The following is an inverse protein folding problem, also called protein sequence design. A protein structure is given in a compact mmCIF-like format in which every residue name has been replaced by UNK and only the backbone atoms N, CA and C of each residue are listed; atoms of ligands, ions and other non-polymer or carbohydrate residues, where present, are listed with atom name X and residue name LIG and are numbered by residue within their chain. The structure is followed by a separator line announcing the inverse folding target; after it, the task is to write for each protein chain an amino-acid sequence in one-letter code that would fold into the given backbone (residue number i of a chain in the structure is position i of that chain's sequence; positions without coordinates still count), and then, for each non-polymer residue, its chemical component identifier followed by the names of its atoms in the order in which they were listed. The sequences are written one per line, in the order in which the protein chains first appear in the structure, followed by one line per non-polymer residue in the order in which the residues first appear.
data_IF_009775720917
#
_entry.id   IF_009775720917
#
_cell.length_a   1.000
_cell.length_b   1.000
_cell.length_c   1.000
_cell.angle_alpha   90.00
_cell.angle_beta   90.00
_cell.angle_gamma   90.00
#
_symmetry.space_group_name_H-M   'P 1'
#
loop_
_entity.id
_entity.type
_entity.pdbx_description
1 polymer ?
#
# COMPACT_ATOMS: atom_id res chain seq x y z
N UNK A 1 -4.60 14.89 -2.28
CA UNK A 1 -4.01 13.75 -3.29
C UNK A 1 -5.00 12.98 -3.63
N UNK A 2 -5.31 12.95 -5.34
CA UNK A 2 -5.90 11.81 -5.89
C UNK A 2 -6.02 10.40 -6.18
N UNK A 3 -6.52 9.66 -6.08
CA UNK A 3 -6.63 8.08 -6.64
C UNK A 3 -5.75 8.28 -7.34
N UNK A 4 -5.34 8.76 -8.53
CA UNK A 4 -3.91 8.70 -9.59
C UNK A 4 -3.10 9.23 -8.45
N UNK A 5 -2.83 9.93 -8.05
CA UNK A 5 -1.43 10.62 -7.33
C UNK A 5 -1.11 9.62 -5.92
N UNK A 6 -2.02 9.24 -5.35
CA UNK A 6 -2.02 7.99 -4.58
C UNK A 6 -1.30 6.83 -5.11
N UNK A 7 -1.74 6.37 -6.67
CA UNK A 7 -1.09 4.83 -7.16
C UNK A 7 0.27 5.65 -7.51
N UNK A 8 0.85 6.14 -8.24
CA UNK A 8 1.85 6.59 -8.88
C UNK A 8 2.87 6.86 -8.00
N UNK A 9 2.28 7.43 -6.55
CA UNK A 9 3.17 7.24 -5.23
C UNK A 9 3.48 5.80 -4.99
N UNK A 10 2.46 5.18 -4.81
CA UNK A 10 2.55 3.74 -4.62
C UNK A 10 3.58 3.01 -5.73
N UNK A 11 3.73 3.28 -6.87
CA UNK A 11 4.35 2.87 -8.09
C UNK A 11 5.72 3.29 -8.06
N UNK A 12 6.06 4.39 -7.58
CA UNK A 12 7.21 5.36 -7.19
C UNK A 12 7.88 4.63 -6.49
N UNK A 13 7.58 4.75 -5.04
CA UNK A 13 7.76 3.83 -3.54
C UNK A 13 8.64 2.92 -3.92
N UNK A 14 7.82 1.51 -4.48
CA UNK A 14 7.91 0.54 -5.13
C UNK A 14 8.92 0.04 -5.45
N UNK A 15 9.23 1.31 -6.43
CA UNK A 15 10.35 1.10 -7.64
C UNK A 15 11.95 1.80 -6.78
N UNK A 16 11.38 2.52 -6.05
CA UNK A 16 12.60 2.91 -4.94
C UNK A 16 13.05 1.91 -4.18
N UNK A 17 12.11 1.29 -3.53
CA UNK A 17 12.63 0.60 -2.66
C UNK A 17 13.12 -0.86 -3.46
N UNK A 18 12.86 -1.24 -4.51
CA UNK A 18 13.37 -2.18 -5.02
C UNK A 18 15.17 -1.67 -5.43
N UNK A 19 15.38 -0.68 -5.45
CA UNK A 19 16.44 0.02 -5.82
C UNK A 19 17.41 0.09 -4.67
N UNK A 20 16.63 0.29 -3.55
CA UNK A 20 17.44 0.46 -1.92
C UNK A 20 17.71 -0.51 -1.82
N UNK A 21 17.08 -2.17 -2.34
CA UNK A 21 17.53 -3.38 -1.82
C UNK A 21 18.89 -3.72 -2.58
N UNK A 22 19.09 -2.94 -3.17
CA UNK A 22 20.52 -3.82 -4.26
C UNK A 22 21.94 -3.08 -3.40
N UNK A 23 21.82 -1.99 -2.40
CA UNK A 23 22.86 -1.53 -1.52
C UNK A 23 22.88 -2.72 -0.22
N UNK A 24 21.88 -3.88 -0.89
CA UNK A 24 22.73 -5.35 0.17
C UNK A 24 22.94 -6.42 -0.28
N UNK A 25 23.25 -6.29 -1.42
CA UNK A 25 23.92 -7.25 -2.71
C UNK A 25 25.56 -7.89 -1.87
N UNK A 26 26.49 -6.76 -1.23
CA UNK A 26 27.29 -7.06 -0.69
C UNK A 26 27.43 -8.11 0.37
N UNK A 27 26.15 -8.17 0.80
CA UNK A 27 26.54 -9.30 2.29
C UNK A 27 25.98 -10.64 1.94
N UNK A 28 26.61 -11.16 2.78
CA UNK A 28 26.22 -13.19 2.97
C UNK A 28 25.24 -13.55 3.34
N UNK A 29 24.92 -14.41 2.47
CA UNK A 29 23.69 -15.79 2.87
C UNK A 29 23.93 -15.17 4.49
N UNK A 30 24.75 -15.82 5.34
CA UNK A 30 24.55 -15.32 6.46
C UNK A 30 23.88 -14.16 7.28
N UNK A 31 24.42 -13.05 6.94
CA UNK A 31 24.37 -11.39 6.62
C UNK A 31 22.88 -11.14 6.58
N UNK A 32 22.31 -11.61 5.76
CA UNK A 32 21.48 -10.67 4.60
C UNK A 32 20.14 -11.81 5.99
N UNK A 33 20.20 -12.68 6.23
CA UNK A 33 19.51 -13.63 6.99
C UNK A 33 19.37 -13.74 8.58
N UNK A 34 20.39 -12.75 8.47
CA UNK A 34 20.74 -12.39 10.37
C UNK A 34 19.27 -11.61 11.31
N UNK A 35 19.30 -12.02 12.39
CA UNK A 35 17.87 -11.44 13.19
C UNK A 35 18.67 -10.82 14.13
N UNK A 36 18.15 -9.60 14.32
CA UNK A 36 18.52 -8.99 15.84
C UNK A 36 17.83 -9.85 17.47
N UNK A 37 16.72 -10.34 16.93
CA UNK A 37 16.33 -10.71 18.28
C UNK A 37 14.93 -11.62 17.28
N UNK A 38 14.74 -12.63 18.15
CA UNK A 38 13.54 -14.24 17.62
C UNK A 38 12.07 -12.90 17.34
N UNK A 39 11.73 -11.83 17.65
CA UNK A 39 10.37 -11.34 16.88
C UNK A 39 10.69 -10.41 16.23
N UNK A 40 11.81 -9.72 16.01
CA UNK A 40 12.76 -9.41 14.90
C UNK A 40 12.74 -9.58 13.51
N UNK A 41 12.81 -8.59 11.85
CA UNK A 41 12.89 -9.96 10.83
C UNK A 41 14.30 -9.45 10.70
N UNK A 42 15.18 -10.13 9.67
CA UNK A 42 16.12 -9.84 8.82
C UNK A 42 15.69 -8.93 7.84
N UNK A 43 16.71 -8.27 7.13
CA UNK A 43 16.96 -7.65 6.03
C UNK A 43 15.95 -8.80 5.06
N UNK A 44 16.64 -9.57 4.46
CA UNK A 44 16.35 -10.72 3.94
C UNK A 44 15.16 -11.20 4.01
N UNK A 45 14.30 -11.04 5.37
CA UNK A 45 12.53 -11.26 5.09
C UNK A 45 12.26 -9.89 5.16
N UNK A 46 12.56 -8.85 5.50
CA UNK A 46 12.09 -7.54 4.95
C UNK A 46 11.48 -7.20 3.41
N UNK A 47 13.02 -7.49 2.91
CA UNK A 47 12.91 -7.51 1.33
C UNK A 47 12.34 -8.58 0.64
N UNK A 48 12.04 -9.92 1.01
CA UNK A 48 10.93 -11.03 0.43
C UNK A 48 9.45 -10.72 0.77
N UNK A 49 9.45 -10.19 2.05
CA UNK A 49 7.77 -9.20 2.11
C UNK A 49 7.50 -8.18 1.52
N UNK A 50 8.34 -7.18 1.28
CA UNK A 50 8.00 -5.94 -0.08
C UNK A 50 8.03 -6.79 -1.31
N UNK A 51 8.67 -7.94 -2.03
CA UNK A 51 8.38 -8.33 -2.72
C UNK A 51 7.82 -8.82 -3.13
N UNK A 52 7.07 -9.93 -2.61
CA UNK A 52 5.83 -10.53 -2.39
C UNK A 52 4.44 -9.63 -2.83
N UNK A 53 4.69 -8.74 -1.89
CA UNK A 53 3.60 -7.40 -1.88
C UNK A 53 3.80 -6.88 -2.94
N UNK A 54 4.50 -6.36 -3.70
CA UNK A 54 5.06 -5.93 -4.69
C UNK A 54 4.32 -6.63 -6.25
N UNK A 55 4.86 -7.77 -6.38
CA UNK A 55 4.16 -9.27 -6.97
C UNK A 55 2.64 -9.05 -7.32
N UNK A 56 2.37 -8.87 -5.97
CA UNK A 56 0.70 -8.87 -5.79
C UNK A 56 0.01 -7.79 -6.78
N UNK A 57 0.44 -6.18 -6.08
CA UNK A 57 -0.12 -5.22 -5.86
C UNK A 57 0.14 -4.40 -7.29
N UNK A 58 1.70 -4.46 -7.52
CA UNK A 58 2.01 -3.55 -8.76
C UNK A 58 1.07 -4.06 -10.03
N UNK A 59 1.00 -4.86 -10.55
CA UNK A 59 0.12 -5.31 -11.52
C UNK A 59 -1.74 -4.26 -11.30
N UNK A 60 -2.03 -4.62 -10.19
CA UNK A 60 -3.52 -4.12 -9.84
C UNK A 60 -3.34 -2.88 -10.41
N UNK A 61 -2.39 -1.91 -9.70
CA UNK A 61 -2.46 -0.40 -9.46
C UNK A 61 -1.99 -0.15 -11.09
N UNK A 62 -0.99 -0.62 -11.69
CA UNK A 62 -0.52 -0.71 -13.15
C UNK A 62 -2.15 -0.72 -14.18
N UNK A 63 -2.64 -1.34 -13.88
CA UNK A 63 -3.97 -1.69 -14.40
C UNK A 63 -5.48 -0.53 -14.08
N UNK A 64 -4.89 -0.11 -12.77
CA UNK A 64 -5.75 1.00 -12.28
C UNK A 64 -5.80 2.50 -12.97
N UNK A 65 -7.24 2.35 -13.47
CA UNK A 65 -7.47 3.45 -14.13
C UNK A 65 -8.39 4.31 -13.08
N UNK A 66 -8.49 5.84 -13.12
CA UNK A 66 -9.02 6.34 -12.48
C UNK A 66 -10.32 6.33 -13.09
N UNK A 67 -11.64 6.11 -11.94
CA UNK A 67 -12.81 5.79 -12.62
C UNK A 67 -13.09 7.29 -13.65
N UNK A 68 -13.69 7.37 -14.80
CA UNK A 68 -14.62 8.45 -15.17
C UNK A 68 -15.63 8.55 -14.34
N UNK A 69 -15.62 9.58 -12.65
CA UNK A 69 -16.20 10.25 -12.13
C UNK A 69 -16.93 11.00 -13.26
N UNK A 70 -18.22 10.97 -13.65
CA UNK A 70 -19.26 12.08 -13.65
C UNK A 70 -19.09 12.80 -13.06
N UNK A 71 -18.71 14.15 -13.09
CA UNK A 71 -19.08 15.51 -12.08
C UNK A 71 -20.34 15.47 -11.93
N UNK A 72 -20.81 14.70 -11.97
CA UNK A 72 -22.21 14.41 -11.11
C UNK A 72 -22.29 14.72 -9.85
N UNK A 73 -22.46 15.63 -9.55
CA UNK A 73 -22.77 16.72 -8.14
C UNK A 73 -23.76 15.35 -7.44
N UNK A 74 -23.73 14.07 -7.19
CA UNK A 74 -24.59 13.25 -6.23
C UNK A 74 -24.24 13.89 -4.57
N UNK A 75 -25.05 14.74 -4.79
CA UNK A 75 -25.38 15.31 -3.25
C UNK A 75 -25.65 13.90 -2.24
N UNK A 76 -25.39 13.40 -1.33
CA UNK A 76 -24.93 12.91 -0.70
C UNK A 76 -26.64 12.57 0.21
N UNK A 77 -27.37 11.99 -0.09
CA UNK A 77 -28.38 11.72 0.39
C UNK A 77 -28.65 10.71 1.57
N UNK A 78 -28.04 10.98 2.84
CA UNK A 78 -28.27 10.36 3.73
C UNK A 78 -30.02 9.86 3.51
N UNK A 79 -29.71 8.16 3.40
CA UNK A 79 -31.21 7.51 3.60
C UNK A 79 -31.50 7.63 4.83
N UNK A 80 -32.74 7.72 5.51
CA UNK A 80 -33.66 7.17 6.58
C UNK A 80 -32.68 6.66 7.16
N UNK A 81 -32.41 5.31 7.44
CA UNK A 81 -31.26 3.92 8.36
C UNK A 81 -30.58 5.70 8.43
N UNK A 82 -29.47 5.57 7.54
CA UNK A 82 -28.41 6.37 7.17
C UNK A 82 -28.34 7.48 8.77
N UNK A 83 -29.58 8.10 8.58
CA UNK A 83 -29.75 9.19 10.02
C UNK A 83 -30.14 8.86 11.21
N UNK A 84 -30.91 7.58 11.43
CA UNK A 84 -30.95 7.10 12.56
C UNK A 84 -29.43 6.46 13.42
N UNK A 85 -28.53 5.45 12.27
CA UNK A 85 -27.42 5.57 13.29
C UNK A 85 -26.49 6.53 13.14
N UNK A 86 -26.18 7.27 12.39
CA UNK A 86 -25.46 8.50 12.86
C UNK A 86 -26.48 9.37 14.36
N UNK A 87 -27.42 9.53 14.64
CA UNK A 87 -28.13 10.00 15.60
C UNK A 87 -27.40 8.84 17.07
N UNK A 88 -27.55 7.36 17.23
CA UNK A 88 -27.27 6.93 17.99
C UNK A 88 -26.12 6.23 18.43
N UNK A 89 -24.97 7.47 17.53
CA UNK A 89 -23.97 7.13 17.79
C UNK A 89 -23.20 8.70 18.70
N UNK A 90 -24.37 9.67 18.72
CA UNK A 90 -23.97 10.81 18.77
C UNK A 90 -24.82 11.24 20.44
N UNK A 91 -24.72 9.62 21.49
CA UNK A 91 -25.93 9.80 22.31
C UNK A 91 -24.92 9.36 23.25
#
# INVERSE_FOLDING_TARGET
MTNLELRDTFLNLSSESKKNAEEFIHLSYNQINWRPAESQWSIGECIEHLWRTNMKYIPVYEMYKAPEISNDKHEFKQTFIGRFILKSVML
#
